data_IF_255187704570
#
_entry.id   IF_255187704570
#
_cell.length_a   1.000
_cell.length_b   1.000
_cell.length_c   1.000
_cell.angle_alpha   90.00
_cell.angle_beta   90.00
_cell.angle_gamma   90.00
#
_symmetry.space_group_name_H-M   'P 1'
#
loop_
_entity.id
_entity.type
_entity.pdbx_description
1 polymer ?
#
# COMPACT_ATOMS: atom_id res chain seq x y z
N UNK A 1 -26.54 7.38 -12.66
CA UNK A 1 -26.79 7.86 -10.92
C UNK A 1 -25.31 8.37 -10.24
N UNK A 2 -25.89 9.52 -9.25
CA UNK A 2 -24.86 9.60 -8.64
C UNK A 2 -24.83 8.61 -7.33
N UNK A 3 -23.31 8.34 -7.17
CA UNK A 3 -23.29 7.24 -5.93
C UNK A 3 -23.47 8.41 -4.81
N UNK A 4 -24.01 7.41 -3.66
CA UNK A 4 -24.04 7.61 -2.36
C UNK A 4 -23.50 7.80 -1.81
N UNK A 5 -22.44 7.23 -1.69
CA UNK A 5 -21.05 6.82 -0.90
C UNK A 5 -19.97 6.57 -1.95
N UNK A 6 -18.98 7.78 -2.03
CA UNK A 6 -17.90 7.72 -2.33
C UNK A 6 -16.55 7.15 -1.86
N UNK A 7 -15.44 6.30 -2.07
CA UNK A 7 -14.41 6.23 -1.41
C UNK A 7 -13.45 7.45 -1.82
N UNK A 8 -12.47 8.30 -0.85
CA UNK A 8 -11.28 9.04 -0.87
C UNK A 8 -10.05 8.35 -0.91
N UNK A 9 -9.34 8.76 -1.37
CA UNK A 9 -7.53 8.51 -0.90
C UNK A 9 -6.87 9.30 -1.12
N UNK A 10 -6.45 9.76 -0.06
CA UNK A 10 -5.84 11.03 0.59
C UNK A 10 -4.37 10.56 0.58
N UNK A 11 -3.71 10.64 -0.35
CA UNK A 11 -1.81 10.47 -0.41
C UNK A 11 -1.30 11.17 0.62
N UNK A 12 -0.48 9.50 1.51
CA UNK A 12 0.30 9.49 2.76
C UNK A 12 1.85 10.05 2.20
N UNK A 13 1.83 11.43 1.91
CA UNK A 13 3.55 11.82 1.47
C UNK A 13 4.72 12.16 2.50
N UNK A 14 5.80 11.49 2.41
CA UNK A 14 6.97 11.97 2.58
C UNK A 14 7.39 12.24 2.40
N UNK A 15 7.95 13.86 3.24
CA UNK A 15 8.51 14.81 2.53
C UNK A 15 9.84 14.65 1.87
N UNK A 16 10.22 14.73 1.16
CA UNK A 16 11.88 14.11 0.41
C UNK A 16 12.21 15.30 -0.12
N UNK A 17 12.42 15.70 1.25
CA UNK A 17 13.67 17.34 0.28
C UNK A 17 13.35 17.95 -0.86
N UNK A 18 14.22 18.78 -1.32
CA UNK A 18 13.94 19.44 -2.41
C UNK A 18 13.86 18.96 -3.67
N UNK A 19 13.58 17.62 -3.77
CA UNK A 19 13.49 16.48 -4.95
C UNK A 19 12.40 15.77 -5.79
N UNK A 20 11.34 16.24 -4.51
CA UNK A 20 10.07 15.76 -4.88
C UNK A 20 9.17 15.14 -3.34
N UNK A 21 8.05 15.17 -3.70
CA UNK A 21 7.29 13.82 -2.72
C UNK A 21 7.04 12.53 -2.91
N UNK A 22 7.58 11.42 -2.23
CA UNK A 22 7.58 10.15 -2.39
C UNK A 22 5.72 9.72 -1.77
N UNK A 23 4.78 9.26 -2.88
CA UNK A 23 3.63 8.88 -2.11
C UNK A 23 3.96 7.39 -1.24
N UNK A 24 3.98 7.14 -0.07
CA UNK A 24 4.21 6.30 0.44
C UNK A 24 3.08 5.25 0.79
N UNK A 25 1.69 5.59 0.31
CA UNK A 25 0.29 4.76 1.25
C UNK A 25 -0.63 5.91 0.57
N UNK A 26 -1.84 5.22 1.28
CA UNK A 26 -2.87 6.24 1.05
C UNK A 26 -3.95 6.37 2.53
N UNK A 27 -4.22 7.01 3.27
CA UNK A 27 -5.41 7.01 4.02
C UNK A 27 -6.80 7.06 3.16
N UNK A 28 -7.34 5.88 3.36
CA UNK A 28 -8.61 5.70 3.34
C UNK A 28 -10.01 6.38 3.88
N UNK A 29 -10.56 6.77 2.98
CA UNK A 29 -11.92 7.74 3.48
C UNK A 29 -13.28 7.24 3.04
N UNK A 30 -14.24 7.27 3.83
CA UNK A 30 -15.60 6.77 3.15
C UNK A 30 -16.57 8.57 3.59
N UNK A 31 -16.84 9.13 2.31
CA UNK A 31 -17.72 9.93 2.36
C UNK A 31 -18.96 9.72 1.66
N UNK A 32 -20.70 10.49 2.28
CA UNK A 32 -21.74 10.35 1.67
C UNK A 32 -21.92 11.66 0.51
N UNK A 33 -21.92 11.59 -0.64
CA UNK A 33 -21.89 12.71 -1.61
C UNK A 33 -23.75 12.67 -2.21
N UNK A 34 -24.44 13.84 -1.61
CA UNK A 34 -25.46 13.87 -2.18
C UNK A 34 -27.02 13.19 -1.94
N UNK A 35 -28.10 13.25 -2.89
CA UNK A 35 -29.31 12.69 -2.68
C UNK A 35 -29.53 11.23 -3.07
N UNK A 36 -27.80 10.73 -3.78
CA UNK A 36 -27.67 9.65 -4.30
C UNK A 36 -28.14 8.35 -3.75
N UNK A 37 -29.30 7.42 -4.44
CA UNK A 37 -29.43 5.91 -3.62
C UNK A 37 -28.34 5.05 -3.20
N UNK A 38 -28.56 4.27 -2.16
CA UNK A 38 -27.33 4.15 -1.77
C UNK A 38 -28.15 2.63 -1.77
N UNK A 39 -27.23 1.32 -2.03
CA UNK A 39 -27.49 0.10 -1.67
C UNK A 39 -27.53 -0.23 -0.40
N UNK A 40 -26.83 0.84 0.89
CA UNK A 40 -26.69 0.61 2.52
C UNK A 40 -27.66 1.50 2.56
N UNK A 41 -28.53 0.41 3.58
CA UNK A 41 -29.64 0.83 4.86
C UNK A 41 -29.40 1.22 5.67
N UNK A 42 -29.83 2.43 6.54
CA UNK A 42 -29.93 2.76 7.63
C UNK A 42 -29.70 1.91 9.03
N UNK A 43 -28.40 1.72 9.68
CA UNK A 43 -28.45 0.73 10.43
C UNK A 43 -28.32 -0.20 10.53
N UNK A 44 -28.66 -1.30 9.34
CA UNK A 44 -28.11 -2.34 8.46
C UNK A 44 -27.05 -2.84 8.02
N UNK A 45 -26.38 -4.36 8.70
CA UNK A 45 -25.04 -3.97 8.21
C UNK A 45 -25.20 -4.96 6.91
N UNK A 46 -24.51 -4.84 5.70
CA UNK A 46 -24.45 -5.42 4.76
C UNK A 46 -22.79 -5.74 3.97
N UNK A 47 -22.46 -6.92 3.40
CA UNK A 47 -21.77 -6.80 3.20
C UNK A 47 -20.92 -6.41 1.98
N UNK A 48 -19.99 -6.21 2.27
CA UNK A 48 -19.34 -4.89 1.16
C UNK A 48 -17.85 -5.09 0.69
N UNK A 49 -17.43 -4.47 -0.37
CA UNK A 49 -15.75 -4.85 -0.85
C UNK A 49 -15.44 -3.72 -1.45
N UNK A 50 -14.01 -3.54 -0.89
CA UNK A 50 -13.29 -2.27 -1.42
C UNK A 50 -12.17 -3.44 -2.43
N UNK A 51 -12.71 -2.73 -4.12
CA UNK A 51 -11.43 -3.69 -4.96
C UNK A 51 -10.90 -2.61 -4.89
N UNK A 52 -9.28 -2.77 -5.92
CA UNK A 52 -8.11 -2.33 -6.05
C UNK A 52 -8.21 -2.55 -7.43
N UNK A 53 -8.49 -1.38 -7.98
CA UNK A 53 -7.90 -0.91 -9.35
C UNK A 53 -6.75 -0.65 -9.58
N UNK A 54 -5.49 -1.18 -10.45
CA UNK A 54 -4.03 -0.29 -10.62
C UNK A 54 -4.78 0.34 -12.86
N UNK A 55 -4.19 1.26 -12.74
CA UNK A 55 -3.52 1.44 -14.07
C UNK A 55 -2.10 1.87 -14.37
N UNK A 56 -1.06 1.68 -15.53
CA UNK A 56 -0.14 2.14 -15.35
C UNK A 56 0.43 3.19 -16.46
N UNK A 57 1.16 4.01 -16.30
CA UNK A 57 1.04 5.38 -17.48
C UNK A 57 2.61 5.10 -17.38
N UNK A 58 2.91 5.47 -19.02
CA UNK A 58 4.10 6.40 -19.10
C UNK A 58 3.83 8.10 -18.97
N UNK A 59 2.87 8.37 -19.38
CA UNK A 59 3.13 9.80 -19.30
C UNK A 59 1.68 10.19 -18.58
N UNK A 60 1.63 10.61 -17.81
CA UNK A 60 0.28 11.83 -16.80
C UNK A 60 -0.84 12.35 -17.64
N UNK A 61 -0.19 12.90 -19.16
CA UNK A 61 -1.42 13.80 -19.45
C UNK A 61 -1.13 13.11 -21.35
N UNK A 62 -2.42 12.88 -21.82
CA UNK A 62 -2.71 12.12 -23.30
C UNK A 62 -2.61 10.93 -23.53
N UNK A 63 -2.98 9.89 -22.05
CA UNK A 63 -2.69 8.94 -21.92
C UNK A 63 -4.15 8.44 -20.84
N UNK A 64 -5.36 7.77 -21.51
CA UNK A 64 -6.41 7.50 -20.98
C UNK A 64 -5.94 5.95 -20.13
N UNK A 65 -6.43 6.20 -18.87
CA UNK A 65 -6.00 5.08 -17.83
C UNK A 65 -6.69 3.68 -18.25
N UNK A 66 -5.82 2.56 -18.56
CA UNK A 66 -6.85 1.32 -18.57
C UNK A 66 -6.77 0.42 -17.03
N UNK A 67 -8.12 0.85 -16.03
CA UNK A 67 -8.13 -0.22 -14.76
C UNK A 67 -8.28 -1.78 -15.16
N UNK A 68 -7.31 -1.98 -14.21
CA UNK A 68 -7.15 -3.29 -14.32
C UNK A 68 -7.03 -4.21 -12.34
N UNK A 69 -8.80 -4.42 -12.03
CA UNK A 69 -8.89 -5.21 -10.81
C UNK A 69 -7.80 -5.74 -10.33
N UNK A 70 -6.89 -5.70 -9.21
CA UNK A 70 -5.87 -6.72 -8.52
C UNK A 70 -6.16 -6.89 -7.51
N UNK A 71 -7.15 -6.76 -6.58
CA UNK A 71 -7.17 -6.73 -5.08
C UNK A 71 -8.60 -6.45 -4.32
N UNK A 72 -8.57 -7.18 -3.74
CA UNK A 72 -10.08 -6.87 -3.18
C UNK A 72 -9.82 -7.29 -1.30
N UNK A 73 -10.87 -6.01 -0.76
CA UNK A 73 -10.87 -5.96 1.10
C UNK A 73 -12.04 -6.35 1.15
N UNK A 74 -12.62 -7.65 1.24
CA UNK A 74 -13.89 -7.28 1.78
C UNK A 74 -14.46 -7.14 3.19
N UNK A 75 -15.75 -6.94 3.33
CA UNK A 75 -15.95 -6.32 5.01
C UNK A 75 -17.62 -6.40 5.52
N UNK A 76 -17.83 -5.29 6.06
CA UNK A 76 -19.21 -5.07 6.28
C UNK A 76 -19.49 -3.65 6.19
N UNK A 77 -20.43 -2.94 5.51
CA UNK A 77 -20.81 -1.69 5.32
C UNK A 77 -22.01 -1.29 6.31
N UNK A 78 -21.75 -0.38 7.63
CA UNK A 78 -23.38 0.15 8.05
C UNK A 78 -23.26 1.57 7.16
N UNK A 79 -24.46 1.97 7.29
CA UNK A 79 -25.42 3.91 7.04
C UNK A 79 -25.60 3.90 8.14
N UNK A 80 -24.63 4.94 9.15
CA UNK A 80 -25.04 5.82 10.63
C UNK A 80 -26.00 7.05 10.22
N UNK A 81 -26.25 7.63 11.22
CA UNK A 81 -26.70 8.73 11.32
C UNK A 81 -25.37 10.14 10.51
N UNK A 82 -24.28 9.49 11.33
CA UNK A 82 -23.11 10.18 10.90
C UNK A 82 -22.00 10.08 9.70
N UNK A 83 -22.54 9.40 8.82
CA UNK A 83 -22.51 8.53 7.12
C UNK A 83 -22.08 7.33 7.65
N UNK A 84 -21.43 6.58 6.52
CA UNK A 84 -20.74 5.48 6.24
C UNK A 84 -19.77 4.71 7.08
N UNK A 85 -19.90 3.69 7.65
CA UNK A 85 -19.15 2.88 8.30
C UNK A 85 -18.66 1.73 7.91
N UNK A 86 -17.50 1.11 7.57
CA UNK A 86 -16.56 -0.11 7.28
C UNK A 86 -16.39 -0.47 8.01
N UNK A 87 -16.53 -1.80 8.61
CA UNK A 87 -16.21 -2.53 9.45
C UNK A 87 -15.47 -4.06 9.12
N UNK A 88 -14.22 -4.51 9.27
CA UNK A 88 -13.25 -5.74 9.49
C UNK A 88 -13.52 -6.38 10.51
N UNK A 89 -13.84 -7.62 10.37
CA UNK A 89 -13.21 -8.69 11.37
C UNK A 89 -11.60 -9.02 11.62
N UNK A 90 -11.03 -9.28 12.47
CA UNK A 90 -10.02 -9.58 12.85
C UNK A 90 -8.80 -10.51 11.65
N UNK A 91 -9.90 -11.13 11.35
CA UNK A 91 -8.63 -12.18 10.31
C UNK A 91 -8.74 -11.81 8.75
N UNK A 92 -9.73 -10.64 8.67
CA UNK A 92 -9.95 -10.39 6.97
C UNK A 92 -8.38 -9.72 7.00
N UNK A 93 -8.57 -10.01 5.06
CA UNK A 93 -6.96 -10.15 4.32
C UNK A 93 -7.42 -9.47 2.89
N UNK A 94 -6.48 -8.62 2.37
CA UNK A 94 -6.74 -8.21 1.17
C UNK A 94 -6.41 -9.58 0.56
N UNK A 95 -7.14 -9.86 -0.63
CA UNK A 95 -7.60 -10.99 -1.39
C UNK A 95 -6.40 -10.65 -2.69
N UNK A 96 -5.37 -10.68 -3.63
CA UNK A 96 -5.07 -10.78 -4.22
C UNK A 96 -5.33 -11.62 -5.45
N UNK A 97 -5.72 -11.04 -6.41
CA UNK A 97 -5.72 -11.54 -8.08
C UNK A 97 -4.58 -12.85 -8.55
N UNK A 98 -3.54 -11.71 -8.41
CA UNK A 98 -2.12 -12.90 -8.75
C UNK A 98 -1.62 -13.58 -7.85
N UNK A 99 -0.52 -14.53 -7.51
CA UNK A 99 -0.11 -15.68 -6.86
C UNK A 99 0.86 -14.16 -6.27
N UNK A 100 1.46 -14.78 -4.60
CA UNK A 100 2.16 -14.25 -4.24
C UNK A 100 3.99 -14.16 -4.71
N UNK A 101 4.70 -13.12 -4.67
CA UNK A 101 5.98 -12.99 -5.60
C UNK A 101 6.57 -14.40 -4.86
N UNK A 102 7.32 -14.98 -5.96
CA UNK A 102 8.74 -15.93 -5.25
C UNK A 102 9.49 -15.04 -4.38
N UNK A 103 10.04 -15.51 -3.57
CA UNK A 103 11.29 -15.15 -2.80
C UNK A 103 12.75 -14.50 -3.55
N UNK A 104 12.67 -15.43 -4.89
CA UNK A 104 13.68 -14.93 -6.31
C UNK A 104 12.97 -13.75 -6.52
N UNK A 105 12.17 -13.25 -6.52
CA UNK A 105 11.07 -12.33 -7.45
C UNK A 105 11.84 -10.73 -7.03
N UNK A 106 12.25 -9.69 -7.59
CA UNK A 106 12.09 -8.76 -7.10
C UNK A 106 11.20 -8.11 -5.85
N UNK A 107 10.98 -7.56 -4.83
CA UNK A 107 10.23 -6.90 -3.54
C UNK A 107 9.44 -6.19 -4.53
N UNK A 108 8.40 -6.48 -4.49
CA UNK A 108 6.68 -5.44 -4.99
C UNK A 108 6.47 -4.32 -4.42
N UNK A 109 6.45 -3.41 -5.23
CA UNK A 109 5.60 -2.22 -4.37
C UNK A 109 4.87 -2.61 -3.73
N UNK A 110 5.03 -1.65 -2.99
CA UNK A 110 3.51 -1.75 -1.42
C UNK A 110 3.18 -0.34 -1.18
N UNK A 111 2.03 0.08 -0.82
CA UNK A 111 1.45 1.13 -0.14
C UNK A 111 0.78 0.79 1.20
N UNK A 112 1.49 1.83 1.86
CA UNK A 112 0.56 1.52 3.79
C UNK A 112 -0.49 2.27 3.02
N UNK A 113 -1.54 1.57 3.88
CA UNK A 113 -2.72 1.57 3.88
C UNK A 113 -3.03 2.08 5.41
N UNK A 114 -3.95 3.61 5.43
CA UNK A 114 -4.24 4.04 6.82
C UNK A 114 -5.99 3.82 6.51
N UNK A 115 -7.03 3.68 7.72
CA UNK A 115 -8.30 3.90 7.52
C UNK A 115 -8.43 5.07 8.62
N UNK A 116 -9.52 5.87 8.16
CA UNK A 116 -9.80 6.89 8.81
C UNK A 116 -10.98 6.51 10.02
N UNK A 117 -10.20 6.20 11.00
CA UNK A 117 -11.09 5.64 11.94
C UNK A 117 -12.77 6.31 12.56
N UNK A 118 -13.13 7.31 11.66
CA UNK A 118 -14.62 7.94 11.51
C UNK A 118 -15.47 6.95 10.82
N UNK A 119 -14.62 6.34 10.04
CA UNK A 119 -15.45 5.61 8.70
C UNK A 119 -15.03 4.26 8.88
N UNK A 120 -13.81 3.96 9.38
CA UNK A 120 -13.38 2.90 9.31
C UNK A 120 -13.36 1.87 10.63
N UNK A 121 -13.89 0.95 11.18
CA UNK A 121 -13.09 0.03 12.19
C UNK A 121 -12.29 -0.94 11.39
N UNK A 122 -11.13 -1.03 12.02
CA UNK A 122 -10.34 -1.92 11.75
C UNK A 122 -9.60 -2.00 13.13
N UNK A 123 -10.06 -3.75 13.25
CA UNK A 123 -8.77 -4.63 14.54
C UNK A 123 -7.31 -4.31 14.40
N UNK A 124 -6.71 -2.97 15.40
CA UNK A 124 -5.47 -2.72 15.79
C UNK A 124 -4.11 -4.01 15.40
N UNK A 125 -5.22 -4.93 15.91
CA UNK A 125 -4.30 -6.21 15.43
C UNK A 125 -4.04 -6.77 13.87
N UNK A 126 -4.89 -6.33 12.86
CA UNK A 126 -4.75 -6.72 11.86
C UNK A 126 -4.08 -5.92 11.04
N UNK A 127 -2.76 -5.89 10.84
CA UNK A 127 -1.43 -5.61 10.45
C UNK A 127 -1.67 -6.12 8.65
N UNK A 128 -2.41 -7.09 8.04
CA UNK A 128 -2.48 -7.80 6.98
C UNK A 128 -3.22 -6.49 6.05
N UNK A 129 -4.20 -6.12 6.46
CA UNK A 129 -4.86 -5.16 5.42
C UNK A 129 -4.10 -3.47 5.52
N UNK A 130 -3.21 -3.45 6.11
CA UNK A 130 -2.64 -2.33 6.08
C UNK A 130 -1.22 -1.90 4.96
N UNK A 131 -0.99 -2.93 4.05
CA UNK A 131 0.07 -2.91 3.11
C UNK A 131 -1.07 -3.52 1.72
N UNK A 132 -1.21 -2.54 0.82
CA UNK A 132 -1.21 -2.80 -0.07
C UNK A 132 -0.02 -3.49 -1.25
N UNK A 133 -0.16 -4.62 -1.91
CA UNK A 133 0.79 -5.22 -2.93
C UNK A 133 0.75 -4.41 -3.83
N UNK A 134 1.22 -3.73 -4.60
CA UNK A 134 0.87 -3.81 -6.37
C UNK A 134 1.50 -4.71 -7.14
N UNK A 135 0.25 -4.31 -8.28
CA UNK A 135 0.88 -5.58 -9.06
C UNK A 135 2.08 -5.16 -9.61
N UNK A 136 3.28 -6.36 -10.82
CA UNK A 136 4.40 -5.51 -11.68
C UNK A 136 3.84 -4.30 -12.48
N UNK A 137 4.75 -3.36 -12.40
CA UNK A 137 4.60 -2.41 -13.05
C UNK A 137 5.13 -2.54 -14.72
N UNK A 138 4.26 -2.83 -15.73
CA UNK A 138 4.88 -2.94 -17.36
C UNK A 138 6.67 -2.11 -17.56
N UNK A 139 7.17 -2.47 -18.47
CA UNK A 139 8.34 -1.77 -18.97
C UNK A 139 7.74 -0.71 -19.30
N UNK A 140 8.06 0.45 -19.41
CA UNK A 140 8.67 1.86 -19.52
C UNK A 140 7.16 2.88 -17.92
N UNK A 141 6.18 2.13 -17.77
CA UNK A 141 5.21 2.92 -16.81
C UNK A 141 5.87 3.78 -15.96
N UNK A 142 5.87 5.15 -15.68
CA UNK A 142 6.11 5.85 -14.60
C UNK A 142 5.65 6.24 -13.71
N UNK A 143 4.47 6.13 -13.91
CA UNK A 143 2.99 6.37 -13.17
C UNK A 143 2.29 5.38 -12.58
N UNK A 144 1.51 4.63 -11.68
CA UNK A 144 0.83 3.93 -11.34
C UNK A 144 -0.56 4.78 -11.00
N UNK A 145 -1.85 5.02 -11.21
CA UNK A 145 -2.70 5.48 -10.99
C UNK A 145 -3.57 4.12 -9.97
N UNK A 146 -3.86 4.05 -8.62
CA UNK A 146 -4.79 3.67 -7.90
C UNK A 146 -5.89 3.94 -7.52
N UNK A 147 -7.36 3.28 -8.03
CA UNK A 147 -8.54 3.64 -8.06
C UNK A 147 -9.36 2.22 -7.03
N UNK A 148 -10.03 2.71 -6.64
CA UNK A 148 -11.43 1.97 -5.86
C UNK A 148 -13.08 1.92 -6.35
N UNK A 149 -12.78 0.84 -6.38
CA UNK A 149 -14.44 0.33 -6.73
C UNK A 149 -15.15 0.11 -5.24
N UNK A 150 -16.12 0.72 -4.59
CA UNK A 150 -16.74 -0.01 -3.35
C UNK A 150 -18.40 -0.47 -4.13
N UNK A 151 -18.42 -2.06 -3.68
CA UNK A 151 -19.36 -2.97 -3.99
C UNK A 151 -20.29 -2.93 -2.29
N UNK A 152 -21.85 -3.03 -3.04
CA UNK A 152 -22.51 -3.21 -1.59
C UNK A 152 -23.31 -4.49 -1.80
N UNK A 153 -23.32 -5.30 -1.04
CA UNK A 153 -24.10 -6.56 -1.59
C UNK A 153 -23.88 -7.24 -2.99
N UNK A 154 -22.74 -7.16 -3.73
CA UNK A 154 -22.01 -7.35 -4.41
C UNK A 154 -22.28 -6.91 -5.53
N UNK A 155 -23.40 -5.53 -5.46
CA UNK A 155 -23.72 -4.55 -6.18
C UNK A 155 -22.48 -3.30 -6.31
N UNK A 156 -22.33 -2.37 -7.94
CA UNK A 156 -21.38 -1.56 -7.33
C UNK A 156 -22.00 -0.41 -6.84
N UNK A 157 -21.82 -0.07 -5.47
CA UNK A 157 -22.26 1.37 -5.28
C UNK A 157 -21.81 2.30 -6.29
N UNK A 158 -19.93 2.24 -6.17
CA UNK A 158 -19.63 3.97 -6.74
C UNK A 158 -18.03 3.21 -7.72
N UNK A 159 -17.77 2.97 -8.49
CA UNK A 159 -17.30 3.02 -9.57
C UNK A 159 -15.69 3.52 -9.39
N UNK A 160 -14.65 2.87 -9.95
CA UNK A 160 -13.11 3.33 -10.11
C UNK A 160 -13.15 5.19 -10.64
N UNK A 161 -14.55 5.42 -11.15
CA UNK A 161 -14.91 6.55 -11.98
C UNK A 161 -15.10 7.61 -11.48
N UNK A 162 -15.89 6.84 -10.70
CA UNK A 162 -16.91 7.95 -9.50
C UNK A 162 -15.86 8.13 -8.34
N UNK A 163 -15.07 7.79 -7.78
CA UNK A 163 -14.07 7.75 -6.44
C UNK A 163 -12.93 8.23 -6.82
N UNK A 164 -12.02 9.23 -6.33
CA UNK A 164 -10.98 9.41 -6.22
C UNK A 164 -9.41 8.36 -6.44
N UNK A 165 -8.70 8.99 -7.44
CA UNK A 165 -7.90 8.13 -7.87
C UNK A 165 -6.53 8.51 -6.60
N UNK A 166 -5.54 7.35 -6.56
CA UNK A 166 -4.37 7.76 -5.59
C UNK A 166 -2.94 8.01 -7.30
N UNK A 167 -2.46 9.04 -7.63
CA UNK A 167 -1.34 9.30 -7.92
C UNK A 167 0.19 8.59 -7.63
N UNK A 168 0.38 7.41 -7.78
CA UNK A 168 1.72 6.86 -7.62
C UNK A 168 3.22 7.04 -8.41
N UNK A 169 3.60 7.97 -8.58
CA UNK A 169 4.97 8.23 -9.01
C UNK A 169 5.71 7.12 -9.26
N UNK A 170 6.28 5.81 -9.76
CA UNK A 170 6.99 4.83 -10.37
C UNK A 170 8.36 5.24 -10.83
N UNK A 171 8.87 6.64 -10.01
CA UNK A 171 10.31 6.50 -9.65
C UNK A 171 10.83 5.13 -9.68
N UNK A 172 12.23 4.63 -10.31
CA UNK A 172 12.98 3.67 -10.16
C UNK A 172 13.13 3.09 -8.74
N UNK A 173 12.72 2.26 -8.09
CA UNK A 173 13.16 1.58 -6.59
C UNK A 173 14.45 1.14 -7.12
N UNK A 174 14.84 1.93 -6.39
CA UNK A 174 16.64 1.52 -5.89
C UNK A 174 15.93 0.70 -4.47
N UNK A 175 17.00 -0.56 -4.88
CA UNK A 175 16.63 -1.64 -3.64
C UNK A 175 18.18 -1.95 -3.18
N UNK A 176 18.24 -1.86 -2.34
CA UNK A 176 19.91 -2.51 -1.07
C UNK A 176 19.89 -3.72 -1.24
N UNK A 177 20.51 -4.26 -1.81
CA UNK A 177 20.75 -5.94 -1.61
C UNK A 177 22.24 -6.43 -1.37
N UNK A 178 22.10 -6.67 -0.42
CA UNK A 178 24.02 -7.37 0.30
C UNK A 178 23.92 -8.68 0.76
N UNK A 179 24.86 -9.34 0.78
CA UNK A 179 25.32 -10.35 0.89
C UNK A 179 26.06 -10.53 2.61
N UNK A 180 26.28 -10.72 3.45
CA UNK A 180 27.18 -10.47 4.54
C UNK A 180 27.83 -11.99 4.84
N UNK A 181 29.15 -11.94 4.87
CA UNK A 181 29.87 -13.20 4.69
C UNK A 181 30.97 -12.76 5.83
N UNK A 182 31.47 -14.06 6.87
CA UNK A 182 32.81 -13.89 7.32
C UNK A 182 34.06 -14.48 6.77
N UNK A 183 35.24 -14.22 7.62
CA UNK A 183 36.38 -14.21 6.51
C UNK A 183 36.39 -15.91 5.65
N UNK A 184 35.75 -16.89 6.14
CA UNK A 184 35.25 -18.30 5.79
C UNK A 184 34.39 -18.36 4.61
N UNK A 185 34.01 -17.21 3.94
CA UNK A 185 32.48 -17.78 3.48
C UNK A 185 31.76 -17.68 3.75
N UNK A 186 31.53 -17.78 5.50
CA UNK A 186 30.24 -18.30 6.24
C UNK A 186 29.01 -17.08 5.98
N UNK A 187 27.67 -17.62 6.01
CA UNK A 187 26.90 -16.16 5.90
C UNK A 187 26.52 -16.29 7.29
N UNK A 188 26.51 -14.71 7.67
CA UNK A 188 26.54 -13.85 8.82
C UNK A 188 24.90 -13.73 8.79
N UNK A 189 24.37 -14.15 10.01
CA UNK A 189 22.83 -14.55 10.02
C UNK A 189 22.54 -13.66 11.11
N UNK A 190 21.01 -13.23 10.95
CA UNK A 190 20.69 -12.28 12.10
C UNK A 190 21.65 -11.22 12.58
N UNK A 191 22.05 -10.79 11.80
CA UNK A 191 23.14 -9.36 12.56
C UNK A 191 21.78 -8.33 12.06
N UNK A 192 22.09 -7.32 13.39
CA UNK A 192 21.60 -6.13 12.57
C UNK A 192 22.61 -4.65 12.40
N UNK A 193 21.48 -4.75 11.74
CA UNK A 193 22.35 -3.28 10.92
C UNK A 193 21.22 -1.84 10.92
N UNK A 194 21.92 -0.90 10.45
CA UNK A 194 21.41 0.58 9.74
C UNK A 194 21.65 0.21 8.44
N UNK A 195 20.88 0.81 7.85
CA UNK A 195 21.06 1.31 6.36
C UNK A 195 20.49 3.19 6.52
N UNK A 196 21.38 4.02 6.25
CA UNK A 196 21.37 5.40 6.00
C UNK A 196 21.54 5.75 4.69
N UNK A 197 20.31 6.33 4.53
CA UNK A 197 19.93 6.68 2.77
C UNK A 197 20.29 8.09 2.31
N UNK A 198 20.43 8.42 1.16
CA UNK A 198 21.02 9.66 0.82
C UNK A 198 20.31 10.68 1.48
N UNK A 199 19.00 10.57 1.71
CA UNK A 199 18.29 12.07 2.17
C UNK A 199 18.29 12.04 3.72
N UNK A 200 19.12 11.33 3.94
CA UNK A 200 19.81 11.19 5.65
C UNK A 200 18.75 10.50 6.49
N UNK A 201 17.61 9.56 5.68
CA UNK A 201 16.64 8.91 6.58
C UNK A 201 17.23 7.16 6.60
N UNK A 202 17.12 6.49 7.69
CA UNK A 202 17.30 5.23 8.57
C UNK A 202 16.50 4.27 8.73
N UNK A 203 16.97 3.23 8.05
CA UNK A 203 16.21 1.84 8.50
C UNK A 203 16.81 0.77 9.17
N UNK A 204 16.43 0.03 9.78
CA UNK A 204 17.04 -0.88 10.70
C UNK A 204 16.41 -2.18 9.89
N UNK A 205 17.81 -3.05 9.80
CA UNK A 205 17.54 -4.47 9.05
C UNK A 205 18.12 -5.65 9.54
N UNK A 206 17.93 -6.30 9.39
CA UNK A 206 18.13 -7.94 9.76
C UNK A 206 18.81 -8.94 8.87
N UNK A 207 20.07 -9.34 8.51
CA UNK A 207 20.23 -10.07 7.97
C UNK A 207 19.51 -11.67 7.93
N UNK A 208 18.96 -12.15 6.94
CA UNK A 208 18.56 -13.92 7.28
C UNK A 208 19.39 -14.88 6.83
N UNK A 209 18.94 -15.74 7.12
CA UNK A 209 19.39 -16.90 7.65
C UNK A 209 20.79 -17.47 6.28
N UNK A 210 21.05 -16.62 4.94
CA UNK A 210 21.51 -16.63 4.26
C UNK A 210 22.86 -15.88 4.11
N UNK A 211 22.74 -14.59 5.21
CA UNK A 211 23.28 -13.82 5.62
C UNK A 211 22.93 -12.35 4.96
N UNK A 212 21.59 -12.45 4.14
CA UNK A 212 21.61 -11.44 2.76
C UNK A 212 20.54 -10.55 3.50
N UNK A 213 20.56 -9.23 3.65
CA UNK A 213 19.75 -7.76 3.53
C UNK A 213 19.73 -7.20 2.45
N UNK A 214 18.07 -7.42 2.11
CA UNK A 214 17.29 -6.95 1.43
C UNK A 214 16.72 -5.86 2.00
N UNK A 215 16.69 -4.11 1.02
CA UNK A 215 15.82 -3.49 1.67
C UNK A 215 15.05 -2.67 0.61
N UNK A 216 14.07 -2.45 0.47
CA UNK A 216 13.58 -1.87 -0.69
C UNK A 216 11.99 -1.17 0.09
N UNK A 217 11.59 -0.22 -0.75
CA UNK A 217 12.81 0.94 -1.73
C UNK A 217 13.42 1.48 -0.73
N UNK A 218 15.04 1.68 -1.39
CA UNK A 218 15.87 3.30 -0.96
C UNK A 218 15.70 4.10 -1.97
N UNK A 219 16.15 5.25 -1.69
CA UNK A 219 16.20 6.50 -2.48
C UNK A 219 17.56 6.44 -3.27
N UNK A 220 17.39 6.15 -4.30
CA UNK A 220 18.76 6.36 -5.31
C UNK A 220 19.58 7.14 -4.88
N UNK A 221 20.72 6.58 -4.58
CA UNK A 221 21.64 7.81 -4.42
C UNK A 221 22.85 6.38 -3.40
N UNK A 222 23.90 7.16 -2.98
CA UNK A 222 24.81 6.35 -1.76
C UNK A 222 24.03 6.07 -0.56
N UNK A 223 24.05 4.96 -0.66
CA UNK A 223 23.44 4.39 0.54
C UNK A 223 24.93 3.68 1.62
N UNK A 224 25.04 4.15 2.99
CA UNK A 224 25.92 3.93 4.76
C UNK A 224 25.32 3.00 5.12
N UNK A 225 25.98 1.17 5.01
CA UNK A 225 25.51 0.24 5.81
C UNK A 225 26.47 0.11 7.10
N UNK A 226 25.74 0.44 8.67
CA UNK A 226 26.95 0.39 9.61
C UNK A 226 26.04 -0.86 10.77
N UNK A 227 27.37 -1.36 10.98
CA UNK A 227 26.79 -2.54 12.54
C UNK A 227 26.23 -1.95 13.30
N UNK A 228 25.08 -1.74 13.88
CA UNK A 228 24.41 -1.79 15.27
C UNK A 228 25.54 -2.47 16.48
N UNK A 229 25.95 -1.89 17.13
CA UNK A 229 27.06 -2.68 17.89
C UNK A 229 26.31 -3.54 19.06
N UNK A 230 26.25 -4.46 19.26
CA UNK A 230 25.75 -4.90 19.93
C UNK A 230 26.20 -3.99 21.66
N UNK A 231 25.52 -4.32 22.23
CA UNK A 231 25.92 -3.16 23.58
C UNK A 231 26.57 -4.05 24.55
N UNK A 232 27.90 -5.23 24.22
CA UNK A 232 28.27 -5.66 25.62
C UNK A 232 29.25 -4.42 25.94
N UNK A 233 29.15 -4.35 27.41
CA UNK A 233 29.81 -3.95 28.22
C UNK A 233 31.21 -4.70 28.56
N UNK A 234 32.05 -4.35 28.50
CA UNK A 234 33.46 -5.26 28.85
C UNK A 234 33.64 -5.85 30.10
#
# INVERSE_FOLDING_TARGET
>A
MSAAIRVLLRPQRKSSGPRGSAVLGATLELSSFGAGASAAEQGTSKPASLVFHAAYLETVRGQEPSFEAFATLSGQITLRRSGPRFVLGPDDVIEYSSPDPSPSDPPPRQLNLAFAGAQFEVPPTNLAVRSLRLPPAPGGARHAEIGVELKIAGEVEASVAANDRLDVPLAPLSFFDAELRDENDAPLADRELELRMVDGSTQRVRSDADGRVLVNPVIKGPCELRWIADGGEG
#
